data_IF_420714829948
#
_entry.id   IF_420714829948
#
_cell.length_a   1.000
_cell.length_b   1.000
_cell.length_c   1.000
_cell.angle_alpha   90.00
_cell.angle_beta   90.00
_cell.angle_gamma   90.00
#
_symmetry.space_group_name_H-M   'P 1'
#
loop_
_entity.id
_entity.type
_entity.pdbx_description
1 polymer ?
#
# COMPACT_ATOMS: atom_id res chain seq x y z
N UNK A 1 -29.41 -2.57 12.87
CA UNK A 1 -29.13 -2.20 11.61
C UNK A 1 -27.73 -1.71 11.71
N UNK A 2 -26.58 -1.99 11.14
CA UNK A 2 -24.84 -1.35 10.77
C UNK A 2 -25.31 0.40 10.55
N UNK A 3 -24.56 1.15 11.09
CA UNK A 3 -24.79 2.62 10.57
C UNK A 3 -24.10 2.74 8.89
N UNK A 4 -24.70 3.45 7.92
CA UNK A 4 -24.51 3.82 7.08
C UNK A 4 -23.65 5.27 7.50
N UNK A 5 -22.46 4.76 7.11
CA UNK A 5 -21.05 5.96 7.54
C UNK A 5 -20.21 6.60 6.32
N UNK A 6 -20.94 8.07 5.83
CA UNK A 6 -20.60 8.15 4.46
C UNK A 6 -20.76 8.06 2.83
N UNK A 7 -22.29 7.16 3.09
CA UNK A 7 -22.46 6.27 2.05
C UNK A 7 -22.33 5.39 2.20
N UNK A 8 -21.10 4.65 2.65
CA UNK A 8 -21.03 3.35 2.76
C UNK A 8 -21.60 2.37 3.62
N UNK A 9 -22.23 1.13 3.47
CA UNK A 9 -23.11 0.09 4.03
C UNK A 9 -21.76 -0.56 4.74
N UNK A 10 -21.58 -0.34 6.04
CA UNK A 10 -20.81 -1.16 7.06
C UNK A 10 -21.06 -2.67 7.14
N UNK A 11 -22.35 -3.30 7.16
CA UNK A 11 -22.90 -4.40 6.70
C UNK A 11 -21.98 -5.32 5.56
N UNK A 12 -21.15 -5.01 4.53
CA UNK A 12 -20.45 -5.08 3.42
C UNK A 12 -19.06 -5.47 4.17
N UNK A 13 -18.65 -5.13 5.18
CA UNK A 13 -17.49 -5.72 6.30
C UNK A 13 -17.65 -6.59 6.33
N UNK A 14 -17.54 -7.74 5.37
CA UNK A 14 -17.79 -9.34 6.03
C UNK A 14 -16.35 -10.29 5.70
N UNK A 15 -15.40 -10.85 6.70
CA UNK A 15 -14.31 -11.69 6.14
C UNK A 15 -14.70 -12.70 5.47
N UNK A 16 -16.16 -12.89 4.61
CA UNK A 16 -16.04 -13.75 3.97
C UNK A 16 -15.78 -12.62 2.49
N UNK A 17 -15.78 -11.96 2.50
CA UNK A 17 -14.91 -10.65 1.40
C UNK A 17 -13.45 -10.99 0.74
N UNK A 18 -12.65 -11.57 1.83
CA UNK A 18 -11.64 -11.89 1.94
C UNK A 18 -11.63 -13.51 1.64
N UNK A 19 -12.20 -13.65 0.67
CA UNK A 19 -12.35 -15.37 -0.05
C UNK A 19 -11.64 -14.90 -1.22
N UNK A 20 -11.04 -15.98 -1.46
CA UNK A 20 -10.01 -16.50 -2.93
C UNK A 20 -10.86 -16.32 -3.70
N UNK A 21 -12.00 -16.59 -4.13
CA UNK A 21 -12.75 -16.32 -4.99
C UNK A 21 -13.45 -14.90 -5.17
N UNK A 22 -13.71 -14.26 -4.33
CA UNK A 22 -14.00 -12.66 -4.40
C UNK A 22 -12.94 -11.85 -4.75
N UNK A 23 -11.75 -11.83 -4.33
CA UNK A 23 -10.07 -11.12 -4.90
C UNK A 23 -9.58 -11.47 -6.13
N UNK A 24 -9.73 -12.80 -7.02
CA UNK A 24 -10.15 -13.15 -8.13
C UNK A 24 -10.76 -12.95 -8.39
N UNK A 25 -12.03 -12.23 -8.98
CA UNK A 25 -13.14 -12.10 -9.53
C UNK A 25 -12.69 -11.50 -10.91
N UNK A 26 -12.96 -11.43 -12.20
CA UNK A 26 -12.76 -10.78 -13.12
C UNK A 26 -14.35 -9.67 -14.00
N UNK A 27 -15.01 -9.57 -12.48
CA UNK A 27 -16.01 -9.24 -12.57
C UNK A 27 -15.83 -7.55 -12.80
N UNK A 28 -14.42 -7.13 -12.50
CA UNK A 28 -14.10 -5.60 -12.03
C UNK A 28 -13.10 -5.43 -12.70
N UNK A 29 -12.97 -4.09 -13.01
CA UNK A 29 -11.80 -4.03 -14.26
C UNK A 29 -9.91 -3.91 -13.36
N UNK A 30 -9.56 -4.71 -13.86
CA UNK A 30 -8.03 -4.13 -13.12
C UNK A 30 -7.86 -5.19 -11.92
N UNK A 31 -8.87 -5.14 -10.65
CA UNK A 31 -9.12 -5.77 -9.85
C UNK A 31 -8.11 -6.96 -9.34
N UNK A 32 -7.72 -8.40 -10.15
CA UNK A 32 -6.81 -8.87 -9.94
C UNK A 32 -4.95 -7.65 -9.89
N UNK A 33 -5.04 -7.23 -10.65
CA UNK A 33 -3.86 -6.26 -11.13
C UNK A 33 -3.13 -5.47 -10.31
N UNK A 34 -4.65 -4.46 -9.92
CA UNK A 34 -4.46 -3.70 -8.65
C UNK A 34 -3.92 -4.47 -7.13
N UNK A 35 -4.45 -5.43 -7.30
CA UNK A 35 -4.11 -6.64 -6.06
C UNK A 35 -2.77 -7.29 -5.93
N UNK A 36 -2.29 -7.49 -6.87
CA UNK A 36 -1.35 -8.08 -6.77
C UNK A 36 0.09 -6.82 -6.22
N UNK A 37 -0.15 -6.07 -7.78
CA UNK A 37 0.39 -4.53 -7.35
C UNK A 37 0.61 -3.39 -6.05
N UNK A 38 -0.02 -3.75 -5.38
CA UNK A 38 -0.14 -3.07 -4.24
C UNK A 38 0.18 -3.75 -3.21
N UNK A 39 -0.12 -4.90 -3.17
CA UNK A 39 0.56 -5.94 -2.11
C UNK A 39 2.24 -5.96 -2.30
N UNK A 40 2.65 -6.37 -3.63
CA UNK A 40 4.14 -6.26 -3.90
C UNK A 40 4.53 -5.08 -3.37
N UNK A 41 4.40 -3.78 -3.58
CA UNK A 41 4.96 -2.69 -3.40
C UNK A 41 4.61 -2.78 -1.72
N UNK A 42 3.72 -2.86 -1.15
CA UNK A 42 3.32 -2.69 0.35
C UNK A 42 4.23 -3.90 0.88
N UNK A 43 4.50 -5.13 0.56
CA UNK A 43 5.25 -6.14 0.94
C UNK A 43 6.59 -5.59 0.63
N UNK A 44 7.08 -5.18 0.01
CA UNK A 44 8.94 -4.64 -0.30
C UNK A 44 9.19 -3.27 0.93
N UNK A 45 7.98 -2.62 0.65
CA UNK A 45 7.99 -1.08 1.54
C UNK A 45 8.30 -1.76 3.05
N UNK A 46 7.53 -2.74 3.26
CA UNK A 46 7.46 -3.50 4.81
C UNK A 46 8.61 -4.09 4.88
N UNK A 47 9.21 -5.03 4.25
CA UNK A 47 10.35 -5.30 4.40
C UNK A 47 11.57 -4.32 4.41
N UNK A 48 11.97 -3.87 3.80
CA UNK A 48 12.76 -2.19 3.89
C UNK A 48 13.21 -2.22 4.47
N UNK A 49 11.47 -1.42 5.24
CA UNK A 49 11.93 -0.85 6.75
C UNK A 49 11.74 -1.46 7.73
N UNK A 50 11.26 -2.93 7.87
CA UNK A 50 11.79 -3.98 8.91
C UNK A 50 12.99 -4.14 9.13
N UNK A 51 14.09 -3.86 7.80
CA UNK A 51 16.02 -4.42 7.73
C UNK A 51 16.53 -3.25 8.49
N UNK A 52 15.63 -2.11 7.86
CA UNK A 52 16.11 -1.01 8.23
C UNK A 52 16.15 -0.57 9.44
N UNK A 53 14.85 -0.83 10.10
CA UNK A 53 14.66 -0.55 11.78
C UNK A 53 15.44 -1.51 12.58
N UNK A 54 15.89 -3.16 12.21
CA UNK A 54 16.72 -3.68 12.46
C UNK A 54 17.67 -3.60 12.84
N UNK A 55 18.40 -3.04 11.76
CA UNK A 55 20.06 -2.08 11.59
C UNK A 55 19.69 -1.08 12.06
N UNK A 56 19.03 -0.37 12.45
CA UNK A 56 18.81 1.12 13.14
C UNK A 56 18.77 0.71 14.55
N UNK A 57 18.35 -0.33 14.96
CA UNK A 57 18.40 -0.70 16.42
C UNK A 57 19.78 -1.29 17.09
N UNK A 58 20.73 -2.00 15.73
CA UNK A 58 21.91 -2.25 16.12
C UNK A 58 22.59 -1.15 16.28
N UNK A 59 22.27 -0.11 15.49
CA UNK A 59 23.39 0.97 15.76
C UNK A 59 23.25 2.06 16.79
N UNK A 60 22.13 1.78 17.34
CA UNK A 60 21.58 2.67 18.84
C UNK A 60 21.99 1.69 20.04
N UNK A 61 21.93 0.34 20.23
CA UNK A 61 22.72 -0.61 20.84
C UNK A 61 23.74 -0.55 21.13
N UNK A 62 24.69 -0.17 20.06
CA UNK A 62 26.09 -0.39 20.08
C UNK A 62 26.34 1.08 20.47
N UNK A 63 25.85 2.11 20.03
CA UNK A 63 25.99 3.54 20.71
C UNK A 63 26.09 3.41 22.37
N UNK A 64 24.87 2.75 22.21
CA UNK A 64 24.64 2.86 23.82
C UNK A 64 25.49 2.14 24.73
N UNK A 65 26.06 1.21 23.89
CA UNK A 65 27.31 -0.11 24.67
C UNK A 65 28.76 1.52 24.64
N UNK A 66 28.73 1.42 23.64
CA UNK A 66 30.28 2.45 24.01
C UNK A 66 29.88 3.37 25.15
N UNK A 67 29.16 4.08 25.28
CA UNK A 67 28.78 5.27 26.15
C UNK A 67 28.36 4.78 27.37
N UNK A 68 28.06 3.20 27.82
CA UNK A 68 28.19 2.62 28.86
C UNK A 68 29.48 2.28 29.53
N UNK A 69 30.62 1.76 28.11
CA UNK A 69 31.87 1.70 28.50
C UNK A 69 32.59 2.65 28.70
N UNK A 70 32.46 3.06 27.79
CA UNK A 70 33.27 4.57 28.31
C UNK A 70 32.48 6.14 27.83
N UNK A 71 31.82 6.42 28.99
CA UNK A 71 31.34 7.99 28.62
C UNK A 71 31.69 9.11 27.87
N UNK A 72 33.37 8.90 28.09
CA UNK A 72 33.93 10.10 27.14
C UNK A 72 33.84 9.80 25.16
N UNK A 73 33.62 8.58 25.40
CA UNK A 73 33.46 8.85 23.80
C UNK A 73 32.67 8.53 23.32
N UNK A 74 32.05 8.78 22.40
CA UNK A 74 30.87 9.01 21.22
C UNK A 74 30.68 8.71 20.28
N UNK A 75 30.04 7.42 19.27
CA UNK A 75 29.90 7.02 18.29
C UNK A 75 28.68 7.40 17.68
N UNK A 76 29.30 8.12 16.50
CA UNK A 76 28.55 9.26 15.51
C UNK A 76 28.04 8.29 14.67
N UNK A 77 26.47 7.54 14.21
CA UNK A 77 25.40 6.98 13.38
C UNK A 77 24.23 7.63 12.61
N UNK A 78 24.26 9.14 13.28
CA UNK A 78 23.28 9.94 13.41
C UNK A 78 22.60 10.41 11.44
N UNK A 79 23.47 9.61 10.74
CA UNK A 79 23.35 9.57 9.21
C UNK A 79 22.26 8.65 9.21
N UNK A 80 22.82 7.25 9.48
CA UNK A 80 22.03 6.20 9.10
C UNK A 80 20.77 6.03 10.17
N UNK A 81 20.72 6.88 11.10
CA UNK A 81 19.60 6.80 12.31
C UNK A 81 19.13 7.56 11.69
N UNK A 82 19.17 9.24 10.81
CA UNK A 82 17.95 9.84 9.89
C UNK A 82 17.16 9.28 8.45
N UNK A 83 18.59 8.27 7.82
CA UNK A 83 17.86 8.01 6.91
C UNK A 83 16.75 6.64 7.37
N UNK A 84 17.15 5.95 8.30
CA UNK A 84 16.30 4.71 8.62
C UNK A 84 14.99 5.32 8.97
N UNK A 85 14.81 6.12 9.85
CA UNK A 85 13.31 6.86 10.27
C UNK A 85 12.42 7.56 9.32
N UNK A 86 13.34 8.26 8.10
CA UNK A 86 12.65 8.67 6.97
C UNK A 86 12.31 7.53 6.16
N UNK A 87 12.92 5.86 6.19
CA UNK A 87 12.06 5.03 5.69
C UNK A 87 11.35 4.49 6.30
N UNK A 88 10.99 4.77 7.57
CA UNK A 88 10.02 3.76 8.15
C UNK A 88 8.58 4.97 7.75
N UNK A 89 9.03 6.23 8.07
CA UNK A 89 7.86 7.15 8.01
C UNK A 89 7.18 7.14 6.16
N UNK A 90 8.26 6.89 5.25
CA UNK A 90 8.22 6.77 3.98
C UNK A 90 7.15 5.62 4.00
N UNK A 91 7.39 4.48 4.48
CA UNK A 91 6.84 3.05 4.08
C UNK A 91 5.44 3.41 4.83
N UNK A 92 5.27 3.40 6.21
CA UNK A 92 4.14 3.74 6.82
C UNK A 92 3.00 4.85 5.93
N UNK A 93 3.09 5.29 5.31
CA UNK A 93 3.09 6.79 4.25
C UNK A 93 2.15 5.77 3.11
N UNK A 94 2.94 4.84 2.44
CA UNK A 94 2.81 4.12 1.40
C UNK A 94 1.96 2.83 1.58
N UNK A 95 2.24 2.27 2.86
CA UNK A 95 1.00 1.61 3.11
C UNK A 95 -0.66 1.66 3.80
N UNK A 96 -0.38 3.16 4.20
CA UNK A 96 -1.68 3.75 5.10
C UNK A 96 -2.24 4.21 3.42
N UNK A 97 -1.81 4.52 2.18
CA UNK A 97 -2.34 5.01 1.44
C UNK A 97 -2.61 3.84 0.19
N UNK A 98 -1.82 2.90 0.01
CA UNK A 98 -2.57 1.82 -0.71
C UNK A 98 -2.73 0.39 -0.11
N UNK A 99 -2.68 0.22 0.99
CA UNK A 99 -3.59 -0.45 1.88
C UNK A 99 -4.76 0.59 2.36
N UNK A 100 -5.26 1.58 2.94
CA UNK A 100 -6.75 1.93 2.87
C UNK A 100 -7.39 1.62 1.29
N UNK A 101 -6.62 2.13 0.29
CA UNK A 101 -7.50 1.79 -1.66
C UNK A 101 -7.47 0.32 -1.61
N UNK A 102 -6.77 -0.54 -1.05
CA UNK A 102 -6.83 -2.07 -1.07
C UNK A 102 -8.36 -2.57 -0.46
N UNK A 103 -8.56 -1.86 0.80
CA UNK A 103 -9.34 -2.28 1.62
C UNK A 103 -10.87 -1.42 1.08
N UNK A 104 -10.54 -0.93 0.66
CA UNK A 104 -11.92 0.08 0.17
C UNK A 104 -12.33 -0.91 -1.12
N UNK A 105 -11.31 -0.62 -2.05
CA UNK A 105 -11.77 -1.51 -3.40
C UNK A 105 -12.08 -3.11 -3.16
N UNK A 106 -11.79 -3.88 -2.16
CA UNK A 106 -12.70 -4.93 -1.76
C UNK A 106 -13.76 -4.38 -0.89
N UNK A 107 -13.70 -4.30 0.38
CA UNK A 107 -14.88 -4.38 1.16
C UNK A 107 -16.44 -3.39 0.06
N UNK A 108 -15.97 -1.73 -0.63
CA UNK A 108 -17.20 -1.29 -1.29
C UNK A 108 -16.77 -1.07 -3.06
N UNK A 109 -16.28 -2.33 -3.30
CA UNK A 109 -16.28 -2.11 -5.42
C UNK A 109 -17.37 -1.19 -6.15
N UNK A 110 -18.70 -0.87 -5.76
CA UNK A 110 -19.56 -0.38 -6.72
C UNK A 110 -19.38 1.16 -6.11
N UNK A 111 -18.57 1.65 -5.02
CA UNK A 111 -18.98 2.85 -4.41
C UNK A 111 -18.75 3.92 -5.42
N UNK A 112 -19.41 4.72 -5.19
CA UNK A 112 -19.57 6.28 -6.39
C UNK A 112 -18.97 7.39 -5.13
N UNK A 113 -17.27 7.81 -5.82
CA UNK A 113 -16.59 8.37 -4.95
C UNK A 113 -16.82 10.23 -5.58
N UNK A 114 -16.77 11.23 -4.79
CA UNK A 114 -16.84 12.57 -5.09
C UNK A 114 -15.29 12.44 -5.91
N UNK A 115 -15.52 13.47 -7.02
CA UNK A 115 -14.33 14.13 -7.89
C UNK A 115 -13.17 14.47 -6.91
N UNK A 116 -13.32 15.21 -6.24
CA UNK A 116 -12.76 15.44 -4.55
C UNK A 116 -11.55 14.38 -4.63
N UNK A 117 -12.40 12.98 -3.58
CA UNK A 117 -12.03 11.80 -3.52
C UNK A 117 -10.86 11.38 -4.14
N UNK A 118 -11.61 11.27 -5.58
CA UNK A 118 -10.91 10.46 -6.77
C UNK A 118 -9.59 11.38 -7.01
N UNK A 119 -9.51 12.75 -6.82
CA UNK A 119 -7.96 13.38 -7.06
C UNK A 119 -7.59 13.67 -6.04
N UNK A 120 -7.94 13.06 -4.37
CA UNK A 120 -7.06 13.05 -3.59
C UNK A 120 -6.24 12.05 -3.53
N UNK A 121 -7.11 10.86 -3.37
CA UNK A 121 -5.97 9.79 -4.04
C UNK A 121 -4.68 9.67 -5.20
N UNK A 122 -5.21 10.28 -6.09
CA UNK A 122 -4.39 10.82 -7.35
C UNK A 122 -3.15 11.32 -6.64
N UNK A 123 -3.31 12.55 -5.38
CA UNK A 123 -2.17 13.56 -5.22
C UNK A 123 -1.14 12.52 -4.18
N UNK A 124 -2.32 12.06 -3.01
CA UNK A 124 -1.67 10.86 -2.27
C UNK A 124 -0.58 9.57 -3.23
N UNK A 125 -1.28 9.12 -3.89
CA UNK A 125 -0.06 8.05 -4.53
C UNK A 125 1.00 8.82 -5.30
N UNK A 126 0.80 10.10 -5.79
CA UNK A 126 1.72 11.03 -6.48
C UNK A 126 3.03 11.20 -5.73
N UNK A 127 2.95 12.02 -4.04
CA UNK A 127 3.17 11.94 -3.31
C UNK A 127 3.78 10.46 -2.23
N UNK A 128 3.53 9.55 -2.51
CA UNK A 128 3.73 8.17 -2.20
C UNK A 128 4.93 7.48 -2.94
N UNK A 129 4.85 8.09 -4.41
CA UNK A 129 6.03 7.97 -5.50
C UNK A 129 6.92 8.76 -4.84
N UNK A 130 6.59 9.91 -4.68
CA UNK A 130 7.94 10.97 -4.22
C UNK A 130 8.58 10.86 -3.19
N UNK A 131 7.96 10.33 -1.90
CA UNK A 131 8.69 9.78 -0.88
C UNK A 131 9.27 8.99 -0.38
N UNK A 132 8.62 7.83 -1.39
CA UNK A 132 9.56 6.36 -1.50
C UNK A 132 10.60 6.57 -2.42
N UNK A 133 10.87 7.33 -3.23
CA UNK A 133 12.36 7.81 -4.20
C UNK A 133 12.93 8.53 -3.07
N UNK A 134 12.54 9.36 -2.76
CA UNK A 134 13.33 9.90 -1.61
C UNK A 134 14.28 9.28 -0.60
N UNK A 135 13.34 8.21 0.00
CA UNK A 135 13.70 7.66 0.58
C UNK A 135 14.81 6.24 0.27
N UNK A 136 14.45 6.14 -0.88
CA UNK A 136 14.99 5.04 -1.70
C UNK A 136 16.57 5.39 -2.04
N UNK A 137 16.88 7.03 -2.37
CA UNK A 137 17.98 7.49 -3.35
C UNK A 137 18.29 7.59 -1.55
N UNK A 138 18.29 8.46 -0.52
CA UNK A 138 19.00 8.83 0.93
C UNK A 138 19.26 6.98 1.35
N UNK A 139 18.62 6.49 1.76
CA UNK A 139 18.87 4.82 1.93
C UNK A 139 20.24 4.33 1.13
N UNK A 140 19.80 5.16 -0.23
CA UNK A 140 20.93 4.78 -0.55
C UNK A 140 22.46 5.72 -0.78
N UNK A 141 22.54 6.75 -0.89
CA UNK A 141 23.25 7.52 -0.75
C UNK A 141 24.09 6.97 1.20
N UNK A 142 23.21 7.40 2.12
CA UNK A 142 23.86 6.73 3.35
C UNK A 142 24.75 5.93 3.93
N UNK A 143 23.50 4.72 3.29
CA UNK A 143 24.60 3.43 3.28
C UNK A 143 25.50 3.22 1.90
N UNK A 144 25.67 3.61 1.15
CA UNK A 144 26.73 3.37 0.29
C UNK A 144 28.21 4.05 0.46
N UNK A 145 27.90 5.52 1.01
CA UNK A 145 29.17 6.44 0.74
C UNK A 145 29.55 6.77 2.45
N UNK A 146 28.19 7.15 3.43
CA UNK A 146 29.10 7.16 4.75
C UNK A 146 29.10 6.05 5.70
N UNK A 147 30.05 6.44 6.32
CA UNK A 147 30.34 6.04 7.79
C UNK A 147 30.35 6.70 8.74
N UNK A 148 30.05 5.47 10.38
CA UNK A 148 29.94 6.29 11.58
C UNK A 148 31.65 6.69 12.12
N UNK A 149 31.59 7.72 12.59
CA UNK A 149 33.08 7.84 13.14
C UNK A 149 32.67 8.10 14.90
N UNK A 150 34.08 7.65 15.06
CA UNK A 150 33.81 8.34 16.73
C UNK A 150 34.82 9.65 16.86
N UNK A 151 34.46 10.19 18.08
CA UNK A 151 34.74 11.50 18.82
C UNK A 151 34.82 11.02 19.90
N UNK A 152 36.20 12.17 20.92
CA UNK A 152 36.17 11.85 22.29
C UNK A 152 37.27 13.02 22.72
N UNK A 153 37.63 12.93 23.77
CA UNK A 153 38.85 13.94 24.28
C UNK A 153 40.22 13.68 24.01
N UNK A 154 40.90 14.97 23.71
CA UNK A 154 42.15 14.80 22.96
C UNK A 154 42.70 13.29 23.50
N UNK A 155 43.81 12.66 22.58
CA UNK A 155 43.76 11.33 23.25
C UNK A 155 43.41 9.77 22.89
N UNK A 156 41.59 9.92 22.44
CA UNK A 156 41.08 8.87 21.72
C UNK A 156 41.16 8.67 20.68
N UNK A 157 42.19 7.48 20.08
CA UNK A 157 42.47 7.39 18.62
C UNK A 157 41.51 6.26 18.26
N UNK A 158 40.98 6.30 17.00
CA UNK A 158 39.99 5.77 16.22
C UNK A 158 40.30 3.61 16.70
N UNK A 159 41.36 3.73 16.94
CA UNK A 159 41.56 1.88 16.97
C UNK A 159 40.79 1.49 18.61
N UNK A 160 40.73 2.38 19.28
CA UNK A 160 40.10 2.40 20.98
C UNK A 160 38.73 2.87 20.62
N UNK A 161 37.88 3.50 20.15
CA UNK A 161 36.98 3.43 19.57
C UNK A 161 36.65 2.37 19.25
N UNK A 162 37.26 1.61 18.18
CA UNK A 162 36.92 0.47 17.55
C UNK A 162 36.81 -0.63 18.30
N UNK A 163 37.59 -0.99 19.61
CA UNK A 163 38.31 -1.82 20.40
C UNK A 163 36.98 -1.79 21.63
N UNK A 164 36.02 -0.76 21.64
CA UNK A 164 34.67 -0.86 22.67
C UNK A 164 33.87 -0.87 21.56
N UNK A 165 33.47 -0.89 20.66
CA UNK A 165 32.72 -1.22 19.37
C UNK A 165 32.86 -2.50 19.46
N UNK A 166 33.68 -3.21 19.32
CA UNK A 166 33.76 -4.76 18.66
C UNK A 166 33.83 -5.54 20.12
N UNK A 167 33.40 -5.34 21.39
CA UNK A 167 32.67 -5.61 22.46
C UNK A 167 31.08 -6.15 22.17
N UNK A 168 30.54 -5.12 21.16
CA UNK A 168 29.13 -5.35 20.55
C UNK A 168 28.94 -6.48 19.56
N UNK A 169 28.71 -7.63 20.12
CA UNK A 169 28.59 -8.60 19.20
C UNK A 169 27.26 -9.52 18.76
N UNK A 170 26.19 -8.58 19.69
CA UNK A 170 24.87 -8.84 18.97
C UNK A 170 24.74 -8.86 17.32
N UNK A 171 24.03 -10.19 16.97
CA UNK A 171 23.74 -10.14 15.70
C UNK A 171 25.09 -10.18 14.62
N UNK A 172 25.94 -10.36 15.12
CA UNK A 172 27.43 -10.14 14.00
C UNK A 172 28.14 -8.95 14.15
N UNK A 173 27.70 -8.11 15.01
CA UNK A 173 28.23 -7.16 15.08
C UNK A 173 28.01 -5.73 14.01
N UNK A 174 28.17 -4.45 14.61
CA UNK A 174 28.05 -3.19 14.09
C UNK A 174 29.08 -2.52 13.52
N UNK A 175 29.12 -3.02 12.15
CA UNK A 175 30.18 -2.01 10.96
C UNK A 175 29.87 -0.73 11.13
N UNK A 176 31.41 0.02 11.45
CA UNK A 176 31.10 1.33 11.51
C UNK A 176 30.96 1.84 10.19
N UNK A 177 30.90 1.31 8.73
CA UNK A 177 30.99 1.77 7.64
C UNK A 177 29.38 0.93 7.34
N UNK A 178 28.08 2.20 6.52
CA UNK A 178 27.05 1.19 6.74
C UNK A 178 26.62 0.17 5.43
N UNK A 179 27.97 0.29 4.35
CA UNK A 179 27.60 -0.74 3.28
C UNK A 179 27.84 -1.92 3.61
N UNK A 180 28.70 -2.58 4.81
CA UNK A 180 29.39 -3.57 5.61
C UNK A 180 28.25 -4.31 6.20
N UNK A 181 27.04 -3.73 6.32
CA UNK A 181 25.60 -4.03 7.32
C UNK A 181 24.76 -4.71 6.10
N UNK A 182 24.77 -6.05 6.38
CA UNK A 182 23.62 -7.22 5.57
C UNK A 182 22.57 -6.51 5.97
N UNK A 183 22.22 -5.75 6.15
CA UNK A 183 20.69 -5.93 6.74
C UNK A 183 20.40 -3.91 6.49
N UNK A 184 21.33 -3.54 6.28
CA UNK A 184 20.93 -1.92 5.84
C UNK A 184 21.35 -2.29 4.15
N UNK A 185 21.70 -2.83 3.38
CA UNK A 185 21.99 -3.04 1.72
C UNK A 185 20.83 -3.56 1.97
N UNK A 186 20.52 -4.63 2.61
CA UNK A 186 19.30 -5.56 1.56
C UNK A 186 18.01 -4.54 2.01
N UNK A 187 18.30 -3.67 2.91
CA UNK A 187 16.75 -2.66 2.70
C UNK A 187 16.90 -1.71 1.95
N UNK A 188 18.32 -0.95 1.58
CA UNK A 188 18.07 -0.27 0.57
C UNK A 188 17.26 -1.26 -0.97
N UNK A 189 17.80 -2.27 -1.38
CA UNK A 189 17.10 -3.54 -2.12
C UNK A 189 15.95 -3.36 -2.43
N UNK A 190 15.42 -3.81 -1.24
CA UNK A 190 13.70 -3.81 -0.92
C UNK A 190 13.55 -2.31 -1.05
N UNK A 191 13.87 -1.48 -0.64
CA UNK A 191 13.56 0.11 -1.19
C UNK A 191 13.39 0.35 -2.28
N UNK A 192 13.95 -0.34 -3.37
CA UNK A 192 13.76 0.03 -4.83
C UNK A 192 13.14 -1.03 -5.14
N UNK A 193 12.85 -2.13 -4.99
CA UNK A 193 11.45 -2.89 -5.37
C UNK A 193 10.63 -2.74 -5.00
N UNK A 194 10.14 -1.61 -3.89
CA UNK A 194 9.09 -1.36 -2.79
C UNK A 194 8.90 -0.20 -4.11
N UNK A 195 9.99 0.81 -4.42
CA UNK A 195 9.27 2.18 -5.08
C UNK A 195 8.89 1.63 -6.90
N UNK A 196 9.63 0.33 -7.46
CA UNK A 196 8.95 0.07 -8.58
C UNK A 196 7.56 -0.40 -8.39
N UNK A 197 7.45 -1.08 -7.26
CA UNK A 197 5.87 -1.19 -6.83
C UNK A 197 4.78 -0.15 -6.62
N UNK A 198 5.51 0.99 -5.92
CA UNK A 198 4.62 2.02 -5.93
C UNK A 198 4.27 2.57 -6.94
N UNK A 199 5.40 2.72 -8.02
CA UNK A 199 5.09 3.10 -9.45
C UNK A 199 4.21 2.65 -10.02
N UNK A 200 4.39 1.56 -10.34
CA UNK A 200 3.49 0.97 -10.59
C UNK A 200 2.14 0.86 -10.22
N UNK A 201 1.68 0.82 -8.45
CA UNK A 201 0.79 0.97 -7.98
C UNK A 201 -0.23 2.67 -8.47
N UNK A 202 0.76 3.40 -8.54
CA UNK A 202 0.26 4.63 -8.72
C UNK A 202 -0.63 5.04 -10.59
N UNK A 203 0.53 4.09 -11.18
CA UNK A 203 0.07 4.13 -13.07
C UNK A 203 -1.30 3.69 -12.84
N UNK A 204 -1.36 2.18 -12.11
CA UNK A 204 -2.99 1.50 -11.98
C UNK A 204 -4.06 2.15 -11.39
N UNK A 205 -3.50 2.96 -10.55
CA UNK A 205 -4.78 4.11 -9.31
C UNK A 205 -5.53 5.05 -11.00
N UNK A 206 -4.39 5.41 -11.35
CA UNK A 206 -4.39 6.16 -12.05
C UNK A 206 -5.60 5.83 -13.25
N UNK A 207 -5.10 4.76 -13.78
CA UNK A 207 -5.97 3.39 -14.77
C UNK A 207 -7.29 3.69 -14.48
N UNK A 208 -7.16 2.99 -13.37
CA UNK A 208 -8.56 2.96 -12.72
C UNK A 208 -9.66 4.20 -12.09
N UNK A 209 -9.08 5.08 -11.80
CA UNK A 209 -9.82 6.67 -12.01
C UNK A 209 -10.05 7.46 -13.36
N UNK A 210 -9.61 7.12 -14.63
CA UNK A 210 -9.70 7.43 -15.79
C UNK A 210 -10.93 6.44 -16.31
N UNK A 211 -11.19 5.21 -16.21
CA UNK A 211 -11.72 4.22 -16.65
C UNK A 211 -13.42 4.76 -15.99
N UNK A 212 -13.25 4.76 -14.60
CA UNK A 212 -14.42 5.45 -13.78
C UNK A 212 -14.90 6.75 -13.85
N UNK A 213 -14.01 7.77 -14.67
CA UNK A 213 -14.23 9.05 -14.87
C UNK A 213 -15.28 9.23 -16.20
N UNK A 214 -14.61 8.17 -17.21
CA UNK A 214 -15.44 7.74 -18.42
C UNK A 214 -16.70 7.26 -18.30
N UNK A 215 -17.55 7.07 -17.89
CA UNK A 215 -18.85 6.62 -17.11
C UNK A 215 -19.20 5.29 -17.32
N UNK A 216 -18.21 4.64 -17.48
CA UNK A 216 -18.27 3.14 -17.77
C UNK A 216 -18.41 2.41 -16.46
N UNK A 217 -18.59 2.65 -15.69
CA UNK A 217 -18.30 2.73 -13.61
C UNK A 217 -17.30 1.11 -13.40
N UNK A 218 -17.40 0.61 -12.18
CA UNK A 218 -16.54 -0.15 -12.30
C UNK A 218 -16.06 -1.29 -12.65
N UNK A 219 -17.31 -1.99 -13.24
CA UNK A 219 -16.83 -3.41 -13.47
C UNK A 219 -16.89 -3.32 -14.91
N UNK A 220 -16.36 -4.59 -15.34
CA UNK A 220 -15.61 -5.01 -16.73
C UNK A 220 -15.97 -5.10 -17.75
N UNK A 221 -15.56 -4.55 -18.98
CA UNK A 221 -16.39 -4.82 -20.15
C UNK A 221 -17.29 -5.76 -20.39
N UNK A 222 -16.46 -7.31 -19.60
CA UNK A 222 -17.59 -8.46 -20.04
C UNK A 222 -18.68 -8.50 -19.10
N UNK A 223 -18.15 -8.16 -17.50
CA UNK A 223 -19.37 -8.45 -16.37
C UNK A 223 -20.29 -7.40 -17.35
N UNK A 224 -20.63 -6.02 -17.48
CA UNK A 224 -21.49 -5.36 -18.30
C UNK A 224 -22.47 -5.80 -19.52
N UNK A 225 -21.78 -6.60 -20.29
CA UNK A 225 -22.11 -6.90 -21.33
C UNK A 225 -23.13 -8.23 -20.74
N UNK A 226 -22.56 -9.14 -20.09
CA UNK A 226 -22.94 -10.13 -18.92
C UNK A 226 -24.70 -9.33 -18.31
N UNK A 227 -24.04 -8.54 -18.04
CA UNK A 227 -25.35 -8.00 -16.99
C UNK A 227 -26.56 -7.42 -18.21
N UNK A 228 -26.12 -6.32 -19.07
CA UNK A 228 -26.93 -6.09 -20.19
C UNK A 228 -27.43 -7.51 -20.95
N UNK A 229 -27.19 -8.51 -21.18
CA UNK A 229 -27.41 -9.54 -21.88
C UNK A 229 -28.61 -10.66 -21.00
N UNK A 230 -28.24 -10.62 -19.32
CA UNK A 230 -29.51 -10.70 -18.45
C UNK A 230 -30.37 -9.83 -18.41
N UNK A 231 -30.40 -8.23 -18.29
CA UNK A 231 -31.30 -7.42 -18.59
C UNK A 231 -32.33 -7.75 -19.42
N UNK A 232 -31.60 -7.74 -20.59
CA UNK A 232 -32.50 -8.02 -22.22
C UNK A 232 -33.47 -9.51 -22.04
N UNK A 233 -32.48 -10.29 -21.83
CA UNK A 233 -33.28 -11.79 -21.65
C UNK A 233 -34.56 -11.65 -20.37
N UNK A 234 -34.53 -10.93 -19.18
CA UNK A 234 -35.74 -10.80 -18.48
C UNK A 234 -36.84 -9.76 -19.06
N UNK A 235 -36.37 -8.77 -19.89
CA UNK A 235 -37.33 -8.11 -19.98
C UNK A 235 -38.33 -8.30 -21.95
N UNK A 236 -37.60 -10.06 -22.58
CA UNK A 236 -38.72 -10.84 -23.02
C UNK A 236 -39.66 -11.26 -21.97
N UNK A 237 -41.04 -11.01 -23.05
CA UNK A 237 -42.15 -11.64 -22.21
C UNK A 237 -42.16 -12.74 -22.11
N UNK A 238 -41.85 -13.86 -21.51
CA UNK A 238 -42.54 -14.98 -21.61
C UNK A 238 -43.64 -15.63 -22.24
N UNK A 239 -43.79 -16.15 -23.22
CA UNK A 239 -44.53 -16.32 -24.12
C UNK A 239 -44.76 -17.59 -23.76
N UNK A 240 -45.82 -18.14 -22.78
CA UNK A 240 -46.58 -19.09 -22.16
C UNK A 240 -46.80 -20.01 -23.31
N UNK A 241 -46.19 -20.94 -23.42
CA UNK A 241 -46.49 -21.74 -24.90
C UNK A 241 -47.50 -22.48 -23.59
N UNK A 242 -48.69 -22.28 -23.48
CA UNK A 242 -49.79 -22.55 -23.21
C UNK A 242 -51.58 -21.57 -23.40
N UNK A 243 -52.30 -22.00 -24.69
CA UNK A 243 -53.39 -20.94 -24.80
C UNK A 243 -54.31 -21.33 -23.84
N UNK A 244 -54.77 -20.17 -23.26
CA UNK A 244 -55.91 -20.11 -23.19
C UNK A 244 -56.40 -18.81 -22.82
N UNK A 245 -56.87 -17.99 -23.66
CA UNK A 245 -57.58 -16.50 -23.75
C UNK A 245 -58.72 -15.88 -22.41
N UNK A 246 -58.42 -15.55 -21.56
CA UNK A 246 -59.69 -15.47 -20.49
C UNK A 246 -58.85 -14.01 -19.66
N UNK A 247 -59.85 -13.06 -20.73
CA UNK A 247 -59.79 -11.61 -19.90
C UNK A 247 -60.97 -10.67 -20.30
N UNK A 248 -62.16 -11.56 -19.43
CA UNK A 248 -63.61 -10.56 -19.10
C UNK A 248 -63.11 -9.21 -19.21
N UNK A 249 -63.16 -8.14 -20.03
CA UNK A 249 -63.45 -6.65 -19.61
C UNK A 249 -64.41 -6.56 -19.14
N UNK A 250 -65.01 -6.00 -18.38
CA UNK A 250 -65.96 -5.42 -17.79
C UNK A 250 -66.12 -4.35 -18.16
N UNK A 251 -66.98 -3.59 -19.30
CA UNK A 251 -67.20 -2.04 -19.48
C UNK A 251 -68.73 -1.85 -19.21
N UNK A 252 -68.78 -0.53 -17.98
CA UNK A 252 -69.65 -0.43 -17.68
C UNK A 252 -70.38 0.44 -19.36
N UNK A 253 -71.48 0.81 -19.02
CA UNK A 253 -72.65 1.06 -19.96
C UNK A 253 -72.47 2.75 -19.95
N UNK A 254 -72.51 3.60 -21.44
CA UNK A 254 -72.43 4.72 -21.83
C UNK A 254 -73.73 5.37 -21.05
N UNK A 255 -73.28 6.70 -20.38
CA UNK A 255 -74.47 7.74 -20.48
C UNK A 255 -74.98 8.40 -21.55
N UNK A 256 -76.51 8.41 -21.42
CA UNK A 256 -77.04 8.81 -22.40
C UNK A 256 -77.28 10.45 -22.20
N UNK A 257 -77.44 11.08 -22.94
CA UNK A 257 -77.45 13.14 -22.86
C UNK A 257 -77.53 14.33 -21.75
#
# INVERSE_FOLDING_TARGET
MAPVIWGLDLKEIQWNKFKNSNMWNNEYHLRRTRFIIYQCAMIFCVTSESLGTAALSDYIDSQNLVAQLDPRVYVFNNDYIGAASYNIFSGIFVATIFGAAFFFDLFWPERRESRAVLLSWQICAVLAAVFSLASALTLTEITSVHCGYFRGPEGVNDGYGQELLDQYTKDGGTPLCYRKNPRAVAAVVFAWLGWLGVLGSCVVMFRSISHTNKGLGPKSTHARLRDAEKASTQSLPKTDAAGTRKDDVNIPPPYQE
#
